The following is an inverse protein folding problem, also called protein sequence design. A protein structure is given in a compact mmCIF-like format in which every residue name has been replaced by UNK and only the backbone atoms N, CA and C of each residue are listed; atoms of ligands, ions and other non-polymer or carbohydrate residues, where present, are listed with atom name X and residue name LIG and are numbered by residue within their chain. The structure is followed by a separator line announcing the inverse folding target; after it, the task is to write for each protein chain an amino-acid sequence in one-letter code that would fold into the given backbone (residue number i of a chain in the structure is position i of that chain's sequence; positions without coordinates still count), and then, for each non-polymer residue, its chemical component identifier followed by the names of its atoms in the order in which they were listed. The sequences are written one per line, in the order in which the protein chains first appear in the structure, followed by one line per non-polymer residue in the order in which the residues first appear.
data_IF_891220125076
#
_entry.id   IF_891220125076
#
_cell.length_a   1.000
_cell.length_b   1.000
_cell.length_c   1.000
_cell.angle_alpha   90.00
_cell.angle_beta   90.00
_cell.angle_gamma   90.00
#
_symmetry.space_group_name_H-M   'P 1'
#
loop_
_entity.id
_entity.type
_entity.pdbx_description
1 polymer ?
#
# COMPACT_ATOMS: atom_id res chain seq x y z
N UNK A 1 -38.95 -0.61 36.33
CA UNK A 1 -39.01 1.18 34.88
C UNK A 1 -38.24 2.07 36.19
N UNK A 2 -37.02 2.60 35.42
CA UNK A 2 -35.95 1.94 34.66
C UNK A 2 -34.97 3.02 35.26
N UNK A 3 -33.34 2.80 35.06
CA UNK A 3 -32.60 3.32 35.40
C UNK A 3 -30.80 2.64 35.51
N UNK A 4 -30.73 1.86 34.40
CA UNK A 4 -29.48 1.04 34.16
C UNK A 4 -28.34 2.48 33.36
N UNK A 5 -27.12 2.22 34.22
CA UNK A 5 -26.06 3.35 34.06
C UNK A 5 -25.09 2.94 34.83
N UNK A 6 -24.11 2.96 34.11
CA UNK A 6 -22.61 2.39 34.71
C UNK A 6 -22.15 1.22 35.21
N UNK A 7 -21.21 0.46 34.62
CA UNK A 7 -20.22 1.08 34.08
C UNK A 7 -19.68 -0.59 33.36
N UNK A 8 -18.60 -0.01 32.04
CA UNK A 8 -18.15 -0.73 31.00
C UNK A 8 -17.02 -0.82 32.16
N UNK A 9 -16.33 -2.56 31.72
CA UNK A 9 -15.38 -2.71 32.30
C UNK A 9 -14.04 -2.98 31.53
N UNK A 10 -13.46 -1.76 31.70
CA UNK A 10 -11.98 -1.74 30.72
C UNK A 10 -10.94 -2.66 31.73
N UNK A 11 -10.59 -3.54 31.17
CA UNK A 11 -9.60 -4.37 31.99
C UNK A 11 -8.18 -4.21 31.01
N UNK A 12 -7.85 -2.92 31.54
CA UNK A 12 -5.99 -2.58 31.59
C UNK A 12 -5.46 -3.36 32.32
N UNK A 13 -4.17 -4.09 32.05
CA UNK A 13 -3.43 -4.82 33.03
C UNK A 13 -1.71 -4.70 32.71
N UNK A 14 -1.77 -3.42 34.03
CA UNK A 14 -0.53 -2.82 33.88
C UNK A 14 -0.12 -2.47 35.53
N UNK A 15 0.42 -4.00 36.32
CA UNK A 15 0.90 -3.54 37.16
C UNK A 15 2.36 -4.43 37.40
N UNK A 16 3.61 -3.76 37.64
CA UNK A 16 4.35 -4.05 38.11
C UNK A 16 4.39 -4.07 39.70
N UNK A 17 4.99 -4.98 40.35
CA UNK A 17 5.83 -4.94 41.81
C UNK A 17 6.39 -5.94 42.09
N UNK A 18 7.29 -6.37 42.14
CA UNK A 18 7.93 -7.12 43.63
C UNK A 18 7.57 -8.07 43.85
N UNK A 19 8.26 -9.48 44.29
CA UNK A 19 8.92 -10.44 45.18
C UNK A 19 8.98 -12.11 44.47
N UNK A 20 10.48 -12.40 44.57
CA UNK A 20 10.92 -13.72 44.61
C UNK A 20 10.51 -15.04 43.97
N UNK A 21 11.29 -15.31 43.39
CA UNK A 21 11.25 -16.68 42.79
C UNK A 21 10.21 -17.81 43.62
N UNK A 22 9.44 -17.93 42.42
CA UNK A 22 8.80 -19.51 42.13
C UNK A 22 8.18 -19.57 40.91
N UNK A 23 8.27 -19.21 39.55
CA UNK A 23 7.15 -18.53 39.04
C UNK A 23 6.45 -19.46 38.16
N UNK A 24 6.46 -21.06 38.26
CA UNK A 24 5.37 -21.76 37.45
C UNK A 24 4.70 -22.43 38.19
N UNK A 25 4.31 -21.80 39.58
CA UNK A 25 3.38 -22.61 40.40
C UNK A 25 2.52 -21.30 40.85
N UNK A 26 2.89 -20.18 41.11
CA UNK A 26 2.05 -18.52 41.21
C UNK A 26 1.08 -18.88 40.02
N UNK A 27 1.67 -19.59 38.95
CA UNK A 27 1.12 -18.98 37.43
C UNK A 27 0.00 -19.94 37.15
N UNK A 28 0.46 -21.07 37.60
CA UNK A 28 -0.92 -22.02 37.06
C UNK A 28 -2.09 -21.98 38.13
N UNK A 29 -1.77 -21.51 39.19
CA UNK A 29 -2.69 -21.01 40.22
C UNK A 29 -3.44 -19.86 39.79
N UNK A 30 -3.01 -19.04 39.28
CA UNK A 30 -3.37 -17.81 38.66
C UNK A 30 -4.36 -18.10 37.75
N UNK A 31 -3.57 -18.85 36.34
CA UNK A 31 -4.23 -19.24 35.64
C UNK A 31 -5.32 -20.72 35.80
N UNK A 32 -5.49 -21.01 36.79
CA UNK A 32 -6.51 -22.15 37.31
C UNK A 32 -7.73 -21.18 37.80
N UNK A 33 -7.27 -19.87 38.57
CA UNK A 33 -8.45 -19.09 39.54
C UNK A 33 -9.17 -18.39 38.33
N UNK A 34 -8.43 -17.81 37.19
CA UNK A 34 -8.61 -17.11 36.45
C UNK A 34 -9.14 -17.96 34.66
N UNK A 35 -9.32 -19.65 34.90
CA UNK A 35 -9.92 -20.05 33.94
C UNK A 35 -10.76 -19.34 32.98
N UNK A 36 -11.82 -19.36 33.78
CA UNK A 36 -12.94 -19.17 32.86
C UNK A 36 -12.47 -17.41 32.51
N UNK A 37 -11.96 -16.33 32.92
CA UNK A 37 -11.64 -15.11 32.10
C UNK A 37 -10.60 -15.22 30.87
N UNK A 38 -10.07 -16.60 31.14
CA UNK A 38 -9.07 -16.98 29.90
C UNK A 38 -9.69 -17.39 29.04
N UNK A 39 -10.59 -18.25 28.79
CA UNK A 39 -11.76 -19.60 28.18
C UNK A 39 -12.57 -18.22 27.47
N UNK A 40 -12.93 -17.19 28.16
CA UNK A 40 -13.82 -16.00 28.10
C UNK A 40 -12.77 -15.01 26.78
N UNK A 41 -11.82 -14.88 27.33
CA UNK A 41 -10.88 -13.97 25.78
C UNK A 41 -10.62 -14.89 24.77
N UNK A 42 -10.46 -16.04 25.34
CA UNK A 42 -9.96 -16.84 23.75
C UNK A 42 -11.23 -16.78 23.04
N UNK A 43 -12.17 -17.15 23.27
CA UNK A 43 -13.32 -17.43 22.72
C UNK A 43 -13.53 -16.22 22.05
N UNK A 44 -13.40 -14.90 22.75
CA UNK A 44 -13.95 -13.46 22.29
C UNK A 44 -12.80 -13.50 21.11
N UNK A 45 -11.60 -13.63 21.69
CA UNK A 45 -10.40 -13.18 20.40
C UNK A 45 -10.85 -14.44 19.18
N UNK A 46 -10.90 -15.63 19.29
CA UNK A 46 -11.55 -16.34 18.19
C UNK A 46 -12.99 -16.16 17.35
N UNK A 47 -14.03 -15.51 17.92
CA UNK A 47 -14.50 -15.22 17.19
C UNK A 47 -14.02 -13.69 16.67
N UNK A 48 -13.67 -13.08 16.95
CA UNK A 48 -13.25 -11.51 16.52
C UNK A 48 -11.84 -12.01 15.17
N UNK A 49 -11.28 -13.02 15.51
CA UNK A 49 -10.60 -13.47 14.30
C UNK A 49 -11.60 -14.09 13.28
N UNK A 50 -12.79 -14.77 13.64
CA UNK A 50 -13.34 -15.29 12.44
C UNK A 50 -14.30 -13.84 11.77
N UNK A 51 -14.63 -12.85 12.68
CA UNK A 51 -15.27 -11.84 11.95
C UNK A 51 -14.21 -10.76 11.12
N UNK A 52 -12.62 -10.43 11.89
CA UNK A 52 -12.21 -9.97 10.46
C UNK A 52 -11.64 -10.47 9.26
N UNK A 53 -11.72 -12.00 9.11
CA UNK A 53 -11.65 -13.07 8.22
C UNK A 53 -12.62 -12.99 7.18
N UNK A 54 -14.29 -12.99 8.09
CA UNK A 54 -15.18 -12.88 7.04
C UNK A 54 -15.14 -11.65 6.41
N UNK A 55 -14.96 -10.28 6.57
CA UNK A 55 -14.71 -8.99 6.31
C UNK A 55 -13.96 -8.54 5.51
N UNK A 56 -12.32 -9.36 5.46
CA UNK A 56 -11.72 -9.48 4.21
C UNK A 56 -12.23 -10.41 2.84
N UNK A 57 -12.91 -11.44 3.21
CA UNK A 57 -13.67 -11.96 2.19
C UNK A 57 -14.59 -11.17 1.40
N UNK A 58 -15.20 -10.68 2.48
CA UNK A 58 -16.11 -9.32 1.82
C UNK A 58 -15.51 -7.92 1.12
N UNK A 59 -14.70 -8.07 1.81
CA UNK A 59 -13.37 -6.90 0.84
C UNK A 59 -13.20 -7.21 -0.42
N UNK A 60 -12.83 -8.55 -0.69
CA UNK A 60 -12.23 -9.40 -1.74
C UNK A 60 -13.18 -9.56 -2.62
N UNK A 61 -14.15 -9.68 -2.14
CA UNK A 61 -15.60 -9.83 -3.44
C UNK A 61 -15.86 -9.08 -4.07
N UNK A 62 -16.29 -7.64 -3.07
CA UNK A 62 -16.54 -6.33 -3.23
C UNK A 62 -15.23 -5.54 -4.74
N UNK A 63 -14.25 -5.94 -4.23
CA UNK A 63 -13.37 -5.33 -5.00
C UNK A 63 -13.31 -6.30 -6.24
N UNK A 64 -13.23 -7.83 -6.20
CA UNK A 64 -12.96 -8.16 -7.62
C UNK A 64 -14.70 -7.58 -8.18
N UNK A 65 -15.38 -7.78 -7.95
CA UNK A 65 -16.99 -7.53 -8.25
C UNK A 65 -16.57 -5.93 -9.14
N UNK A 66 -16.45 -5.01 -8.47
CA UNK A 66 -16.03 -3.69 -9.01
C UNK A 66 -15.22 -3.59 -9.56
N UNK A 67 -14.22 -4.17 -9.86
CA UNK A 67 -13.20 -4.29 -10.64
C UNK A 67 -13.38 -4.81 -12.27
N UNK A 68 -14.00 -5.91 -12.35
CA UNK A 68 -14.93 -6.76 -13.06
C UNK A 68 -15.66 -5.77 -14.42
N UNK A 69 -16.58 -5.02 -13.63
CA UNK A 69 -17.58 -4.26 -14.25
C UNK A 69 -16.95 -2.80 -14.80
N UNK A 70 -15.71 -2.52 -13.69
CA UNK A 70 -14.62 -1.83 -14.44
C UNK A 70 -14.30 -1.35 -15.81
N UNK A 71 -13.33 -3.09 -15.81
CA UNK A 71 -12.77 -3.51 -16.35
C UNK A 71 -14.08 -4.08 -17.76
N UNK A 72 -15.21 -4.18 -17.77
CA UNK A 72 -15.89 -4.51 -18.73
C UNK A 72 -16.73 -3.32 -19.27
N UNK A 73 -16.79 -2.15 -18.62
CA UNK A 73 -17.01 -0.75 -18.99
C UNK A 73 -15.93 -0.33 -20.27
N UNK A 74 -14.62 -0.57 -19.75
CA UNK A 74 -13.46 0.09 -20.66
C UNK A 74 -13.86 -1.03 -21.48
N UNK A 75 -13.75 -2.46 -21.78
CA UNK A 75 -13.23 -2.59 -22.63
C UNK A 75 -14.72 -2.58 -24.15
N UNK A 76 -15.74 -1.93 -23.87
CA UNK A 76 -16.66 -1.82 -24.66
C UNK A 76 -16.15 -0.60 -25.72
N UNK A 77 -15.19 0.44 -24.97
CA UNK A 77 -14.68 1.74 -26.00
C UNK A 77 -13.61 1.34 -26.78
N UNK A 78 -12.52 0.44 -26.21
CA UNK A 78 -11.05 0.69 -25.98
C UNK A 78 -11.22 -0.84 -26.56
N UNK A 79 -9.89 -1.10 -27.66
CA UNK A 79 -9.00 -2.13 -27.64
C UNK A 79 -8.52 -3.39 -26.88
N UNK A 80 -7.86 -2.53 -25.86
CA UNK A 80 -7.20 -2.89 -24.95
C UNK A 80 -7.61 -2.27 -23.45
N UNK A 81 -7.12 -2.80 -22.29
CA UNK A 81 -8.01 -2.52 -21.05
C UNK A 81 -6.82 -2.48 -20.12
N UNK A 82 -6.32 -0.64 -20.51
CA UNK A 82 -5.15 -0.44 -19.16
C UNK A 82 -6.59 0.04 -17.55
N UNK A 83 -5.64 -0.33 -16.92
CA UNK A 83 -6.42 -0.15 -15.69
C UNK A 83 -4.80 0.60 -14.84
N UNK A 84 -5.02 1.48 -13.86
CA UNK A 84 -4.10 1.79 -12.73
C UNK A 84 -3.21 0.59 -12.12
N UNK A 85 -2.00 0.97 -11.75
CA UNK A 85 -1.28 0.10 -11.31
C UNK A 85 -0.83 1.04 -10.01
N UNK A 86 0.79 -0.02 -9.18
CA UNK A 86 0.82 0.51 -7.99
C UNK A 86 2.15 1.94 -8.85
N UNK A 87 2.17 1.68 -10.17
CA UNK A 87 3.30 3.17 -10.60
C UNK A 87 2.60 3.71 -12.01
N UNK A 88 1.71 3.56 -12.33
CA UNK A 88 0.55 3.92 -13.26
C UNK A 88 -0.89 4.51 -12.40
N UNK A 89 -1.07 5.76 -12.66
CA UNK A 89 -2.50 6.14 -12.86
C UNK A 89 -3.28 6.24 -13.74
N UNK A 90 -4.46 5.67 -14.09
CA UNK A 90 -5.15 5.49 -15.42
C UNK A 90 -6.56 6.27 -14.66
N UNK A 91 -7.10 7.21 -15.46
CA UNK A 91 -8.48 7.85 -15.18
C UNK A 91 -9.09 7.89 -16.92
N UNK A 92 -10.50 7.22 -16.56
CA UNK A 92 -11.42 7.44 -17.69
C UNK A 92 -12.56 8.44 -16.98
N UNK A 93 -12.33 9.39 -18.65
CA UNK A 93 -14.01 10.54 -18.81
C UNK A 93 -14.60 10.24 -19.86
N UNK A 94 -15.43 10.94 -20.13
CA UNK A 94 -16.61 11.03 -20.84
C UNK A 94 -16.93 9.46 -21.23
N UNK A 95 -17.76 8.81 -20.53
CA UNK A 95 -17.91 7.60 -20.87
C UNK A 95 -17.49 6.45 -21.24
N UNK A 96 -16.15 6.98 -20.73
CA UNK A 96 -15.13 6.22 -21.16
C UNK A 96 -14.81 6.28 -22.68
N UNK A 97 -14.54 7.38 -23.18
CA UNK A 97 -14.22 8.04 -24.20
C UNK A 97 -12.41 8.63 -24.27
N UNK A 98 -12.51 8.94 -23.19
CA UNK A 98 -10.92 9.99 -22.84
C UNK A 98 -10.18 8.66 -21.82
N UNK A 99 -9.27 8.48 -21.92
CA UNK A 99 -8.40 7.96 -20.42
C UNK A 99 -6.73 9.03 -20.62
N UNK A 100 -6.76 8.96 -19.61
CA UNK A 100 -5.83 9.60 -18.92
C UNK A 100 -4.82 8.90 -17.86
N UNK A 101 -3.33 8.81 -18.53
CA UNK A 101 -2.96 8.11 -18.20
C UNK A 101 -1.23 8.58 -17.44
N UNK A 102 -0.79 8.58 -16.19
CA UNK A 102 0.27 8.83 -15.31
C UNK A 102 0.97 7.75 -15.28
N UNK A 103 2.51 7.52 -16.15
CA UNK A 103 3.44 6.42 -15.50
C UNK A 103 4.58 6.92 -15.24
N UNK A 104 4.51 6.75 -14.06
CA UNK A 104 5.48 7.20 -12.85
C UNK A 104 6.77 6.76 -13.00
N UNK A 105 6.84 5.44 -13.61
CA UNK A 105 7.94 4.22 -13.42
C UNK A 105 8.43 4.68 -15.43
N UNK A 106 7.99 4.85 -15.82
CA UNK A 106 8.22 5.57 -17.19
C UNK A 106 8.18 6.90 -17.22
N UNK A 107 7.95 8.24 -16.36
CA UNK A 107 8.12 8.93 -16.02
C UNK A 107 7.25 9.72 -17.61
N UNK A 108 5.80 9.59 -18.13
CA UNK A 108 5.29 10.15 -19.12
C UNK A 108 3.91 10.19 -18.91
N UNK A 109 3.04 11.03 -19.46
CA UNK A 109 1.74 11.35 -19.61
C UNK A 109 1.10 11.02 -20.63
N UNK A 110 0.16 9.98 -21.06
CA UNK A 110 -0.80 9.37 -22.10
C UNK A 110 -2.16 10.09 -21.93
N UNK A 111 -2.52 10.98 -22.91
CA UNK A 111 -4.07 11.09 -23.04
C UNK A 111 -4.26 10.74 -24.33
N UNK A 112 -5.18 9.89 -24.36
CA UNK A 112 -6.03 9.11 -25.57
C UNK A 112 -7.62 9.32 -25.62
N UNK A 113 -8.17 9.65 -26.90
CA UNK A 113 -9.45 10.50 -26.83
C UNK A 113 -9.73 9.69 -28.26
N UNK A 114 -11.42 9.04 -28.13
CA UNK A 114 -12.14 8.51 -28.91
C UNK A 114 -12.97 9.45 -29.46
N UNK A 115 -13.12 9.70 -31.06
CA UNK A 115 -13.77 10.68 -31.36
C UNK A 115 -13.19 11.93 -31.19
N UNK A 116 -11.77 12.29 -31.28
CA UNK A 116 -11.77 13.82 -30.82
C UNK A 116 -10.81 14.25 -31.93
N UNK A 117 -10.50 15.25 -31.60
CA UNK A 117 -9.40 16.03 -32.76
C UNK A 117 -8.19 16.35 -31.74
N UNK A 118 -7.08 16.95 -32.28
CA UNK A 118 -5.91 17.44 -31.67
C UNK A 118 -6.32 19.04 -30.87
N UNK A 119 -7.53 19.45 -30.98
CA UNK A 119 -7.30 20.98 -30.37
C UNK A 119 -8.32 20.33 -29.12
N UNK A 120 -9.04 19.01 -29.24
CA UNK A 120 -9.85 18.63 -28.08
C UNK A 120 -8.64 17.79 -26.97
N UNK A 121 -7.27 17.73 -27.27
CA UNK A 121 -6.26 17.31 -26.17
C UNK A 121 -6.44 18.55 -24.90
N UNK A 122 -6.03 19.88 -25.55
CA UNK A 122 -5.68 21.10 -24.24
C UNK A 122 -6.76 20.81 -23.23
N UNK A 123 -8.38 21.12 -23.88
CA UNK A 123 -9.14 21.05 -22.25
C UNK A 123 -8.47 19.62 -21.39
N UNK A 124 -8.55 18.22 -21.73
CA UNK A 124 -8.63 17.26 -21.57
C UNK A 124 -6.92 17.51 -20.07
N UNK A 125 -5.64 17.38 -20.99
CA UNK A 125 -4.69 17.64 -20.11
C UNK A 125 -5.20 19.24 -19.06
N UNK A 126 -5.27 20.45 -19.13
CA UNK A 126 -5.73 21.06 -18.29
C UNK A 126 -6.44 20.52 -16.93
N UNK A 127 -7.78 19.70 -16.93
CA UNK A 127 -8.63 18.99 -16.39
C UNK A 127 -7.67 17.50 -15.69
N UNK A 128 -6.05 17.28 -16.29
CA UNK A 128 -5.30 15.88 -15.77
C UNK A 128 -4.45 17.04 -15.03
N UNK A 129 -4.28 18.48 -14.76
CA UNK A 129 -3.45 19.02 -14.49
C UNK A 129 -3.75 19.88 -13.03
N UNK A 130 -5.12 19.76 -13.01
CA UNK A 130 -6.23 20.57 -12.08
C UNK A 130 -6.66 19.49 -11.09
N UNK A 131 -6.00 18.29 -11.11
CA UNK A 131 -6.60 17.26 -11.04
C UNK A 131 -5.78 16.84 -9.43
N UNK A 132 -6.97 16.73 -8.07
CA UNK A 132 -6.59 16.58 -6.63
C UNK A 132 -6.53 15.38 -6.49
N UNK A 133 -6.29 14.84 -5.90
CA UNK A 133 -6.36 13.59 -5.07
C UNK A 133 -7.96 13.06 -4.65
N UNK A 134 -8.44 14.04 -3.99
CA UNK A 134 -9.87 13.77 -3.83
C UNK A 134 -10.76 13.57 -4.70
N UNK A 135 -10.95 14.39 -5.81
CA UNK A 135 -11.58 14.24 -7.12
C UNK A 135 -10.83 12.87 -7.79
N UNK A 136 -10.10 12.48 -7.78
CA UNK A 136 -9.44 11.26 -8.76
C UNK A 136 -9.76 10.27 -8.19
N UNK A 137 -9.96 10.43 -6.43
CA UNK A 137 -10.60 8.99 -5.37
C UNK A 137 -11.86 9.10 -5.95
N UNK A 138 -12.89 9.91 -6.02
CA UNK A 138 -14.28 10.03 -6.14
C UNK A 138 -14.59 9.54 -7.93
N UNK A 139 -13.72 9.87 -8.55
CA UNK A 139 -13.73 9.61 -10.22
C UNK A 139 -13.03 8.26 -10.44
N UNK A 140 -12.32 7.75 -9.80
CA UNK A 140 -12.16 6.22 -9.01
C UNK A 140 -13.40 4.99 -9.18
N UNK A 141 -14.05 4.25 -9.85
CA UNK A 141 -14.72 3.60 -9.68
C UNK A 141 -14.99 2.48 -8.74
N UNK A 142 -14.15 1.99 -8.86
CA UNK A 142 -13.30 0.58 -8.23
C UNK A 142 -12.66 1.27 -6.71
N UNK A 143 -12.25 2.27 -6.07
CA UNK A 143 -11.84 2.00 -5.05
C UNK A 143 -13.11 3.10 -4.36
N UNK A 144 -13.47 3.75 -5.26
CA UNK A 144 -14.84 4.79 -4.54
C UNK A 144 -16.03 3.93 -3.87
N UNK A 145 -16.57 3.17 -5.19
CA UNK A 145 -17.06 1.85 -5.03
C UNK A 145 -17.01 0.94 -3.63
N UNK A 146 -15.86 0.69 -3.55
CA UNK A 146 -15.29 -0.56 -2.94
C UNK A 146 -15.70 0.31 -1.56
N UNK A 147 -14.90 0.98 -0.99
CA UNK A 147 -14.94 1.78 -0.02
C UNK A 147 -16.46 2.15 0.68
N UNK A 148 -17.43 2.48 -0.52
CA UNK A 148 -18.88 2.81 -0.29
C UNK A 148 -20.04 1.66 0.19
N UNK A 149 -19.77 0.18 -0.46
CA UNK A 149 -20.00 -0.60 0.20
C UNK A 149 -19.29 -1.38 1.27
N UNK A 150 -17.89 -1.02 1.27
CA UNK A 150 -17.12 -1.71 2.60
C UNK A 150 -18.23 -0.92 3.99
N UNK A 151 -18.44 0.30 4.08
CA UNK A 151 -18.87 1.03 5.36
C UNK A 151 -20.43 0.53 5.20
N UNK A 152 -20.96 0.24 3.99
CA UNK A 152 -22.60 -0.58 4.34
C UNK A 152 -22.13 -1.53 5.08
N UNK A 153 -21.17 -2.41 4.64
CA UNK A 153 -21.35 -4.15 5.11
C UNK A 153 -20.07 -4.45 6.26
N UNK A 154 -19.33 -3.74 6.64
CA UNK A 154 -17.79 -3.85 7.55
C UNK A 154 -18.01 -2.95 8.48
N UNK A 155 -18.87 -2.97 9.67
CA UNK A 155 -18.61 -2.05 11.11
C UNK A 155 -17.24 -2.09 11.34
N UNK A 156 -17.05 -0.73 11.96
CA UNK A 156 -15.50 -0.54 12.29
C UNK A 156 -14.35 -0.39 10.88
N UNK A 157 -14.71 -0.55 9.86
CA UNK A 157 -13.90 -0.14 8.83
C UNK A 157 -13.46 1.37 8.79
N UNK A 158 -11.68 1.90 8.70
CA UNK A 158 -11.53 3.01 9.49
C UNK A 158 -11.46 3.30 7.83
N UNK A 159 -11.75 4.68 7.86
CA UNK A 159 -11.79 5.57 6.26
C UNK A 159 -10.93 6.83 7.17
N UNK A 160 -10.69 7.50 6.02
CA UNK A 160 -10.20 9.38 6.17
C UNK A 160 -10.71 9.90 5.35
N UNK A 161 -10.57 11.33 5.32
CA UNK A 161 -10.64 12.26 4.38
C UNK A 161 -9.40 12.32 3.70
N UNK A 162 -9.30 12.35 2.34
CA UNK A 162 -8.38 12.03 1.38
C UNK A 162 -8.52 13.99 0.83
N UNK A 163 -6.94 14.32 1.62
CA UNK A 163 -6.59 15.50 1.61
C UNK A 163 -6.48 16.05 -0.07
N UNK A 164 -6.81 17.36 -0.50
CA UNK A 164 -7.06 17.45 -2.14
C UNK A 164 -5.23 18.30 -2.45
N UNK A 165 -4.87 17.41 -2.96
CA UNK A 165 -3.28 17.60 -2.63
C UNK A 165 -3.44 17.35 -4.66
N UNK A 166 -3.26 18.37 -5.50
CA UNK A 166 -2.87 18.20 -7.06
C UNK A 166 -1.63 17.01 -7.01
N UNK A 167 -1.64 16.35 -7.84
CA UNK A 167 -1.48 14.94 -8.78
C UNK A 167 -0.02 15.60 -9.43
N UNK A 168 -0.34 16.07 -11.03
CA UNK A 168 0.23 16.61 -11.93
C UNK A 168 0.92 17.45 -11.58
N UNK A 169 0.49 18.31 -11.61
CA UNK A 169 1.11 20.06 -11.27
C UNK A 169 2.12 20.03 -10.74
N UNK A 170 1.99 19.36 -9.37
CA UNK A 170 2.91 19.58 -8.61
C UNK A 170 4.12 18.75 -8.53
N UNK A 171 4.04 18.69 -10.03
CA UNK A 171 5.27 17.82 -10.92
C UNK A 171 6.34 19.32 -11.63
N UNK A 172 5.58 19.55 -11.68
CA UNK A 172 5.92 20.73 -12.23
C UNK A 172 6.67 22.25 -11.45
N UNK A 173 5.39 22.22 -10.70
CA UNK A 173 5.65 22.95 -9.89
C UNK A 173 5.27 23.25 -8.43
N UNK A 174 6.07 23.26 -7.48
CA UNK A 174 5.72 23.32 -5.45
C UNK A 174 5.11 24.33 -5.49
N UNK A 175 4.53 25.37 -5.81
CA UNK A 175 3.26 26.15 -5.98
C UNK A 175 1.80 26.01 -6.24
N UNK A 176 0.90 26.62 -5.85
CA UNK A 176 -0.44 25.85 -6.87
C UNK A 176 -0.68 26.81 -7.76
N UNK A 177 -0.94 26.11 -8.75
CA UNK A 177 -0.72 26.76 -10.18
C UNK A 177 -2.28 27.53 -10.45
N UNK A 178 -2.83 28.76 -10.97
CA UNK A 178 -3.81 29.59 -10.91
C UNK A 178 -4.15 28.73 -12.05
N UNK A 179 -5.56 29.24 -12.45
CA UNK A 179 -5.87 28.46 -14.20
C UNK A 179 -5.11 28.65 -15.42
N UNK A 180 -4.67 30.22 -15.58
CA UNK A 180 -4.18 30.65 -16.43
C UNK A 180 -2.42 30.24 -16.38
N UNK A 181 -2.02 29.42 -15.47
CA UNK A 181 -0.44 29.01 -15.15
C UNK A 181 -1.04 28.11 -15.68
N UNK A 182 -1.93 27.09 -15.51
CA UNK A 182 -2.39 25.60 -16.05
C UNK A 182 -2.81 25.75 -17.35
N UNK A 183 -3.05 26.76 -18.24
CA UNK A 183 -3.82 27.29 -19.28
C UNK A 183 -2.54 27.27 -19.87
N UNK A 184 -1.63 28.46 -19.70
CA UNK A 184 0.59 27.59 -20.52
C UNK A 184 0.94 27.35 -20.08
N UNK A 185 0.98 26.21 -18.89
CA UNK A 185 1.46 24.80 -19.16
C UNK A 185 1.06 24.17 -19.67
N UNK A 186 -0.02 23.99 -19.84
CA UNK A 186 -0.87 22.88 -21.14
C UNK A 186 -0.30 23.14 -22.66
N UNK A 187 -0.32 24.44 -22.99
CA UNK A 187 0.39 25.19 -24.38
C UNK A 187 1.54 24.25 -24.00
N UNK A 188 2.41 24.74 -23.31
CA UNK A 188 4.18 24.46 -23.19
C UNK A 188 4.13 23.15 -23.48
N UNK A 189 3.56 21.53 -22.38
CA UNK A 189 3.24 20.43 -22.56
C UNK A 189 3.00 20.26 -23.96
N UNK A 190 1.97 20.53 -24.80
CA UNK A 190 1.28 19.84 -26.15
C UNK A 190 2.33 20.47 -26.80
N UNK A 191 3.46 21.22 -26.50
CA UNK A 191 4.34 21.90 -27.71
C UNK A 191 5.70 20.84 -28.12
N UNK A 192 5.41 19.96 -26.62
CA UNK A 192 6.60 19.20 -26.39
C UNK A 192 6.40 17.83 -26.54
N UNK A 193 4.68 17.37 -26.76
CA UNK A 193 4.16 16.06 -26.50
C UNK A 193 4.31 15.28 -28.29
N UNK A 194 4.24 14.18 -28.51
CA UNK A 194 3.89 13.51 -29.39
C UNK A 194 3.10 13.29 -30.03
N UNK A 195 1.85 14.07 -30.83
CA UNK A 195 0.80 13.58 -31.52
C UNK A 195 0.66 12.16 -31.90
N UNK A 196 0.07 11.64 -32.01
CA UNK A 196 -0.61 10.50 -33.01
C UNK A 196 -2.21 10.49 -33.23
N UNK A 197 -2.95 9.94 -34.23
CA UNK A 197 -4.27 9.57 -34.35
C UNK A 197 -4.11 8.14 -35.03
N UNK A 198 -5.26 7.80 -34.93
CA UNK A 198 -5.90 6.55 -35.57
C UNK A 198 -7.40 6.29 -35.58
N UNK A 199 -7.50 4.97 -35.86
CA UNK A 199 -9.22 4.17 -35.89
C UNK A 199 -9.22 3.09 -34.54
N UNK A 200 -10.23 3.36 -33.62
CA UNK A 200 -10.71 2.61 -32.76
C UNK A 200 -10.61 1.39 -33.59
N UNK A 201 -10.54 0.11 -33.30
CA UNK A 201 -10.93 -1.14 -33.99
C UNK A 201 -12.12 -1.51 -33.56
N UNK A 202 -12.76 -1.42 -32.21
CA UNK A 202 -13.44 -1.15 -31.59
C UNK A 202 -15.08 -0.96 -31.76
N UNK A 203 -14.74 0.69 -32.44
CA UNK A 203 -15.93 1.93 -32.14
C UNK A 203 -15.64 2.23 -33.34
N UNK A 204 -14.74 1.96 -34.65
CA UNK A 204 -14.59 2.56 -36.02
C UNK A 204 -14.48 3.83 -35.96
N UNK A 205 -14.54 4.47 -34.67
CA UNK A 205 -13.96 6.02 -34.46
C UNK A 205 -12.50 6.79 -34.63
N UNK A 206 -12.74 7.84 -35.39
CA UNK A 206 -11.12 7.62 -35.01
C UNK A 206 -10.81 8.24 -33.96
N UNK A 207 -9.40 8.37 -33.39
CA UNK A 207 -8.54 8.91 -31.88
C UNK A 207 -7.68 9.55 -31.90
N UNK A 208 -7.54 10.13 -30.64
CA UNK A 208 -5.92 11.34 -31.96
C UNK A 208 -5.64 10.86 -29.34
N UNK A 209 -3.84 10.53 -30.09
CA UNK A 209 -3.27 10.03 -28.49
C UNK A 209 -2.34 11.50 -28.62
N UNK A 210 -2.02 11.95 -27.25
CA UNK A 210 -0.66 12.45 -26.90
C UNK A 210 -0.10 11.95 -26.07
N UNK A 211 1.39 12.00 -26.45
CA UNK A 211 2.48 11.22 -25.07
C UNK A 211 3.59 12.03 -25.09
N UNK A 212 4.13 12.23 -23.70
CA UNK A 212 4.78 13.79 -23.10
C UNK A 212 5.39 13.02 -21.57
N UNK A 213 6.77 13.46 -21.98
CA UNK A 213 7.74 12.95 -20.81
C UNK A 213 7.77 13.82 -19.62
N UNK A 214 7.13 13.37 -18.14
CA UNK A 214 7.41 14.38 -16.96
C UNK A 214 8.78 14.75 -16.73
N UNK A 215 8.92 16.01 -16.18
CA UNK A 215 9.60 16.41 -15.80
C UNK A 215 11.21 15.57 -15.64
N UNK A 216 12.30 15.73 -15.11
CA UNK A 216 13.36 14.76 -14.86
C UNK A 216 13.29 15.03 -13.55
N UNK A 217 13.13 16.19 -12.75
CA UNK A 217 13.27 16.09 -11.31
C UNK A 217 11.51 15.46 -10.61
N UNK A 218 10.78 14.92 -11.32
CA UNK A 218 9.51 14.63 -10.52
C UNK A 218 9.20 13.54 -9.76
N UNK A 219 10.48 12.62 -9.29
CA UNK A 219 10.82 11.54 -8.46
C UNK A 219 10.93 12.41 -7.10
N UNK A 220 11.95 13.15 -6.98
CA UNK A 220 12.70 14.69 -5.97
C UNK A 220 11.76 15.17 -5.70
N UNK A 221 10.82 15.52 -6.63
CA UNK A 221 9.56 16.64 -6.25
C UNK A 221 8.26 15.45 -5.10
N UNK A 222 8.38 14.46 -5.45
CA UNK A 222 7.23 13.52 -4.73
C UNK A 222 7.94 13.02 -3.83
N UNK A 223 8.93 12.52 -3.51
CA UNK A 223 10.03 12.16 -2.34
C UNK A 223 9.79 13.29 -1.67
N UNK A 224 10.46 14.64 -1.70
CA UNK A 224 10.16 15.67 -0.54
C UNK A 224 9.09 16.10 -0.56
N UNK A 225 7.69 15.79 -0.87
CA UNK A 225 6.28 15.75 -0.16
C UNK A 225 6.18 14.79 0.82
N UNK A 226 7.15 13.43 0.70
CA UNK A 226 6.47 12.57 2.16
C UNK A 226 7.57 12.15 3.12
N UNK A 227 8.70 13.07 3.12
CA UNK A 227 9.60 13.13 4.00
C UNK A 227 9.29 13.26 5.00
N UNK A 228 8.27 14.55 5.75
CA UNK A 228 7.93 14.70 7.09
C UNK A 228 7.57 13.34 7.44
N UNK A 229 6.64 12.49 6.56
CA UNK A 229 5.95 11.40 7.09
C UNK A 229 7.09 10.36 7.95
N UNK A 230 8.13 10.29 6.33
CA UNK A 230 9.26 9.44 6.43
C UNK A 230 10.22 9.60 7.51
N UNK A 231 10.55 11.00 8.24
CA UNK A 231 11.06 11.25 9.36
C UNK A 231 10.61 11.26 10.78
N UNK A 232 9.32 11.39 10.84
CA UNK A 232 8.06 10.95 11.27
C UNK A 232 8.46 9.43 12.34
N UNK A 233 8.29 8.73 11.35
CA UNK A 233 7.87 7.23 11.43
C UNK A 233 9.21 6.11 11.37
N UNK A 234 10.39 7.08 10.81
CA UNK A 234 11.94 6.82 11.29
C UNK A 234 12.19 6.93 12.66
N UNK A 235 11.86 7.86 13.23
CA UNK A 235 11.97 8.40 14.62
C UNK A 235 10.98 7.26 15.66
N UNK A 236 9.71 7.22 15.19
CA UNK A 236 9.05 6.42 15.78
C UNK A 236 8.97 4.85 15.66
N UNK A 237 9.25 4.70 14.67
CA UNK A 237 9.64 3.05 14.61
C UNK A 237 10.77 2.44 14.72
N UNK A 238 12.09 3.15 14.37
CA UNK A 238 13.29 2.95 14.87
C UNK A 238 13.72 2.39 13.35
N UNK A 239 13.23 3.08 12.57
CA UNK A 239 13.92 2.45 10.77
C UNK A 239 14.72 3.21 10.42
N UNK A 240 15.58 3.08 9.72
CA UNK A 240 16.41 3.92 8.23
C UNK A 240 15.24 4.85 7.53
N UNK A 241 15.25 5.87 7.38
CA UNK A 241 14.59 6.31 6.74
C UNK A 241 14.87 6.39 4.91
N UNK A 242 16.52 6.44 4.83
CA UNK A 242 16.67 5.42 3.71
C UNK A 242 16.32 3.85 3.40
N UNK A 243 15.71 3.33 4.11
CA UNK A 243 14.51 2.15 3.92
C UNK A 243 13.67 2.36 3.62
N UNK A 244 12.62 3.08 4.58
CA UNK A 244 11.51 3.87 4.17
C UNK A 244 11.09 4.22 2.37
N UNK A 245 12.30 5.16 2.38
CA UNK A 245 11.84 5.93 1.06
C UNK A 245 12.24 4.89 -0.01
N UNK A 246 13.39 3.73 0.14
CA UNK A 246 13.47 2.30 -1.10
C UNK A 246 12.30 1.69 -1.17
N UNK A 247 12.02 1.30 -0.17
CA UNK A 247 10.47 0.82 -0.04
C UNK A 247 9.33 1.57 -0.86
N UNK A 248 9.34 2.81 -0.24
CA UNK A 248 7.62 3.95 -1.08
C UNK A 248 8.37 3.80 -3.00
N UNK A 249 10.10 3.58 -3.06
CA UNK A 249 10.12 3.79 -4.21
C UNK A 249 10.25 2.86 -5.33
N UNK A 250 10.23 1.65 -4.56
CA UNK A 250 9.94 0.45 -4.77
C UNK A 250 8.60 -0.27 -5.16
N UNK A 251 7.50 0.36 -4.35
CA UNK A 251 6.20 0.20 -4.48
C UNK A 251 5.50 0.88 -5.21
N UNK A 252 5.61 2.01 -5.24
CA UNK A 252 4.60 3.05 -6.22
C UNK A 252 5.71 4.69 -6.88
N UNK A 253 7.29 4.05 -6.97
CA UNK A 253 7.05 4.96 -7.73
C UNK A 253 6.94 6.86 -7.34
N UNK A 254 6.74 6.60 -6.28
CA UNK A 254 5.55 7.92 -5.37
C UNK A 254 4.33 8.20 -5.66
N UNK A 255 3.66 7.03 -6.62
CA UNK A 255 2.20 7.02 -7.20
C UNK A 255 1.35 7.45 -5.73
N UNK A 256 0.85 8.95 -5.80
CA UNK A 256 -0.24 9.22 -4.55
C UNK A 256 -1.17 8.00 -4.68
N UNK A 257 -2.05 7.65 -5.48
CA UNK A 257 -2.76 7.04 -5.89
C UNK A 257 -2.50 5.39 -6.37
N UNK A 258 -1.61 5.12 -6.04
CA UNK A 258 -0.86 3.39 -6.42
C UNK A 258 -2.21 2.60 -5.95
N UNK A 259 -2.63 1.17 -6.99
CA UNK A 259 -3.53 0.96 -6.61
C UNK A 259 -2.92 -0.45 -7.35
N UNK A 260 -2.92 -1.86 -6.81
CA UNK A 260 -2.54 -3.14 -7.51
C UNK A 260 -3.93 -4.20 -7.78
N UNK A 261 -3.44 -4.71 -8.32
CA UNK A 261 -4.82 -5.71 -9.02
C UNK A 261 -5.03 -7.04 -7.66
N UNK A 262 -4.15 -7.12 -6.72
CA UNK A 262 -4.11 -7.30 -5.54
C UNK A 262 -4.67 -6.53 -4.74
N UNK A 263 -5.60 -6.24 -3.68
CA UNK A 263 -5.64 -5.03 -2.94
C UNK A 263 -4.25 -4.80 -2.28
N UNK A 264 -3.91 -3.48 -2.69
CA UNK A 264 -2.52 -3.06 -2.20
C UNK A 264 -2.69 -1.56 -2.74
N UNK A 265 -3.08 -0.63 -1.19
CA UNK A 265 -2.88 0.68 -1.87
C UNK A 265 -1.96 2.39 -1.30
N UNK A 266 -1.64 2.91 -2.13
CA UNK A 266 -0.51 4.39 -1.79
C UNK A 266 0.62 3.66 -1.58
N UNK A 267 1.39 4.65 -1.17
CA UNK A 267 2.73 5.14 -1.52
C UNK A 267 3.73 3.85 -1.09
N UNK A 268 3.09 3.01 0.36
CA UNK A 268 4.01 1.65 0.39
C UNK A 268 3.17 0.33 -0.10
N UNK A 269 2.43 0.37 -0.48
CA UNK A 269 1.71 -0.58 -1.10
C UNK A 269 0.57 -1.48 0.18
N UNK A 270 0.10 -1.22 1.10
CA UNK A 270 -0.36 -1.78 2.43
C UNK A 270 -1.90 -2.63 1.61
N UNK A 271 -1.27 -3.93 2.20
CA UNK A 271 -2.23 -4.93 1.20
C UNK A 271 -3.23 -4.98 2.97
N UNK A 272 -4.66 -4.80 2.74
CA UNK A 272 -5.66 -4.57 4.22
C UNK A 272 -5.25 -5.90 4.65
N UNK A 273 -5.41 -6.80 4.53
CA UNK A 273 -5.89 -8.18 4.63
C UNK A 273 -4.37 -9.16 5.63
N UNK A 274 -2.91 -8.16 5.21
CA UNK A 274 -1.96 -8.89 5.67
C UNK A 274 -1.29 -7.47 6.06
N UNK A 275 -0.61 -7.07 5.84
CA UNK A 275 0.22 -5.21 6.58
C UNK A 275 -0.38 -4.58 7.34
N UNK A 276 -1.74 -4.20 6.68
CA UNK A 276 -2.44 -3.53 7.14
C UNK A 276 -2.79 -3.68 9.15
N UNK A 277 -3.50 -5.10 8.86
CA UNK A 277 -4.27 -5.69 10.17
C UNK A 277 -3.21 -5.85 10.99
N UNK A 278 -1.80 -6.44 10.64
CA UNK A 278 -0.84 -6.12 11.73
C UNK A 278 -0.30 -4.83 11.82
N UNK A 279 0.22 -3.95 11.74
CA UNK A 279 0.24 -3.06 11.49
C UNK A 279 -0.71 -1.90 12.27
N UNK A 280 -1.93 -2.18 11.96
CA UNK A 280 -3.02 -1.01 13.33
C UNK A 280 -3.60 -2.24 14.26
N UNK A 281 -3.17 -3.24 14.21
CA UNK A 281 -3.48 -4.38 15.37
C UNK A 281 -2.00 -3.76 16.62
N UNK A 282 -0.70 -3.47 16.27
CA UNK A 282 0.05 -3.14 17.05
C UNK A 282 0.57 -1.53 17.31
N UNK A 283 -0.68 -0.62 16.45
CA UNK A 283 -0.81 0.75 16.65
C UNK A 283 -2.35 1.26 17.58
N UNK A 284 -2.98 0.36 17.44
CA UNK A 284 -4.32 0.40 18.40
C UNK A 284 -4.71 -0.58 18.99
N UNK A 285 -4.01 -1.36 19.34
CA UNK A 285 -4.64 -2.49 20.19
C UNK A 285 -5.20 -3.75 19.61
N UNK A 286 -5.94 -3.18 18.60
CA UNK A 286 -7.01 -4.13 17.82
C UNK A 286 -6.90 -3.64 16.11
N UNK A 287 -8.07 -5.02 15.55
CA UNK A 287 -7.43 -5.09 14.22
C UNK A 287 -8.33 -4.90 13.73
N UNK A 288 -8.20 -3.89 12.78
CA UNK A 288 -9.46 -2.90 11.79
C UNK A 288 -9.06 -3.56 10.22
N UNK A 289 -10.59 -3.12 9.36
CA UNK A 289 -10.25 -3.21 7.83
C UNK A 289 -9.87 -2.08 7.64
N UNK A 290 -9.05 -1.83 7.05
CA UNK A 290 -8.45 -0.25 6.16
C UNK A 290 -8.97 0.17 5.20
N UNK A 291 -9.82 0.91 5.12
CA UNK A 291 -10.21 1.20 3.75
C UNK A 291 -9.44 2.17 2.47
N UNK A 292 -10.09 1.90 1.37
CA UNK A 292 -9.13 2.98 0.49
C UNK A 292 -8.99 4.31 0.88
N UNK A 293 -9.65 4.94 1.67
CA UNK A 293 -9.07 6.14 1.43
C UNK A 293 -8.27 6.64 2.62
N UNK A 294 -8.45 6.10 3.65
CA UNK A 294 -7.39 5.72 4.55
C UNK A 294 -6.10 5.57 4.35
N UNK A 295 -5.64 4.45 3.26
CA UNK A 295 -4.70 4.09 2.59
C UNK A 295 -3.95 5.17 1.88
N UNK A 296 -5.33 6.16 0.98
CA UNK A 296 -4.47 7.26 0.24
C UNK A 296 -4.12 8.18 1.08
N UNK A 297 -4.50 8.19 1.88
CA UNK A 297 -3.43 9.48 3.05
C UNK A 297 -2.48 9.11 2.85
N UNK A 298 -1.29 9.69 2.62
CA UNK A 298 0.13 9.60 2.34
C UNK A 298 0.87 9.37 4.25
N UNK A 299 0.18 9.91 4.64
CA UNK A 299 0.56 9.86 6.37
C UNK A 299 0.51 8.89 6.96
N UNK A 300 -0.71 8.15 6.49
CA UNK A 300 -1.52 7.22 7.14
C UNK A 300 -0.71 5.84 6.59
N UNK A 301 -0.36 5.81 5.20
CA UNK A 301 0.08 4.91 4.50
C UNK A 301 1.51 4.79 4.93
N UNK A 302 2.38 5.82 5.15
CA UNK A 302 3.58 5.85 5.67
C UNK A 302 3.66 5.25 6.71
N UNK A 303 2.77 5.75 8.12
CA UNK A 303 2.74 5.01 9.12
C UNK A 303 2.51 3.24 9.52
N UNK A 304 1.43 2.88 8.33
CA UNK A 304 1.05 1.70 8.02
C UNK A 304 2.58 0.92 7.95
N UNK A 305 2.67 1.05 6.69
CA UNK A 305 4.01 0.40 5.84
C UNK A 305 5.26 0.46 7.11
N UNK A 306 5.54 1.70 7.39
CA UNK A 306 6.57 1.53 8.28
C UNK A 306 6.46 0.98 9.94
N UNK A 307 5.18 1.01 10.55
CA UNK A 307 5.04 -0.10 11.45
C UNK A 307 4.69 -1.41 11.25
N UNK A 308 4.54 -1.80 10.10
CA UNK A 308 4.84 -3.05 9.98
C UNK A 308 6.06 -3.83 9.26
N UNK A 309 6.78 -2.62 8.46
CA UNK A 309 8.54 -3.19 8.46
C UNK A 309 9.29 -3.31 10.37
N UNK A 310 8.47 -2.29 10.89
CA UNK A 310 9.18 -2.43 12.59
C UNK A 310 8.55 -4.26 13.28
N UNK A 311 7.52 -3.89 12.70
CA UNK A 311 7.12 -5.74 13.34
C UNK A 311 7.75 -7.06 12.55
N UNK A 312 8.20 -6.74 11.42
CA UNK A 312 8.78 -8.09 10.58
C UNK A 312 10.27 -7.93 11.47
N UNK A 313 11.31 -6.34 11.23
CA UNK A 313 12.61 -6.64 12.00
C UNK A 313 12.43 -6.80 13.63
N UNK A 314 11.70 -6.15 14.41
CA UNK A 314 11.68 -6.27 16.05
C UNK A 314 10.81 -7.32 16.48
N UNK A 315 9.93 -7.91 16.00
CA UNK A 315 9.46 -9.03 16.29
C UNK A 315 9.12 -9.95 15.89
N UNK A 316 8.82 -10.36 13.97
CA UNK A 316 8.73 -11.61 13.81
C UNK A 316 10.37 -12.03 13.64
N UNK A 317 11.58 -11.01 12.94
CA UNK A 317 12.98 -11.72 13.01
C UNK A 317 13.86 -11.38 13.85
N UNK A 318 13.48 -10.69 15.25
CA UNK A 318 14.28 -10.58 16.36
C UNK A 318 14.86 -11.59 17.15
N UNK A 319 15.08 -12.76 16.35
CA UNK A 319 16.19 -13.96 16.79
C UNK A 319 17.22 -13.80 15.62
N UNK A 320 17.07 -13.22 14.51
CA UNK A 320 18.59 -13.14 13.90
C UNK A 320 19.13 -11.98 14.04
N UNK A 321 20.38 -12.66 14.45
CA UNK A 321 22.10 -11.91 15.49
C UNK A 321 22.35 -10.99 14.77
N UNK A 322 22.65 -11.25 13.60
CA UNK A 322 23.26 -10.11 12.41
C UNK A 322 22.09 -8.91 12.21
N UNK A 323 22.54 -8.23 12.29
CA UNK A 323 21.33 -7.00 11.56
C UNK A 323 20.98 -6.88 10.24
N UNK A 324 22.60 -6.74 9.59
CA UNK A 324 22.26 -6.70 8.16
C UNK A 324 21.41 -7.88 7.71
N UNK A 325 21.56 -9.41 7.88
CA UNK A 325 20.95 -10.30 7.94
C UNK A 325 19.74 -9.70 8.01
N UNK A 326 19.02 -9.27 8.82
CA UNK A 326 17.75 -9.30 9.59
C UNK A 326 16.99 -8.03 8.54
N UNK A 327 18.27 -7.12 8.15
CA UNK A 327 17.52 -6.22 7.26
C UNK A 327 17.54 -6.73 5.47
N UNK A 328 18.36 -7.72 5.72
CA UNK A 328 17.91 -8.70 4.14
C UNK A 328 16.84 -9.61 4.12
N UNK A 329 16.50 -10.08 5.37
CA UNK A 329 15.28 -10.33 5.60
C UNK A 329 13.80 -10.24 5.86
N UNK A 330 14.00 -8.58 6.51
CA UNK A 330 13.24 -8.07 6.91
C UNK A 330 12.47 -7.42 5.78
N UNK A 331 13.76 -6.79 4.48
CA UNK A 331 13.17 -6.11 2.89
C UNK A 331 12.26 -7.24 1.93
N UNK A 332 12.89 -8.84 2.32
CA UNK A 332 12.37 -9.95 1.46
C UNK A 332 10.89 -10.18 1.82
N UNK A 333 10.72 -9.99 3.16
CA UNK A 333 9.22 -10.29 3.94
C UNK A 333 8.47 -8.95 3.66
N UNK A 334 8.47 -7.75 3.53
CA UNK A 334 8.30 -6.77 3.05
C UNK A 334 7.05 -7.30 1.56
N UNK A 335 7.95 -7.67 0.87
CA UNK A 335 7.25 -7.95 -0.87
C UNK A 335 6.38 -9.31 -0.55
N UNK A 336 7.23 -10.49 0.19
CA UNK A 336 6.54 -11.75 0.11
C UNK A 336 6.33 -12.34 1.50
N UNK A 337 6.35 -12.15 2.53
CA UNK A 337 5.77 -12.78 4.10
C UNK A 337 6.95 -13.06 4.41
N UNK A 338 7.06 -13.02 6.06
CA UNK A 338 8.08 -13.45 7.03
C UNK A 338 7.82 -15.18 6.63
N UNK A 339 6.98 -15.93 6.07
CA UNK A 339 6.86 -17.16 5.71
C UNK A 339 7.72 -17.79 4.54
N UNK A 340 7.71 -16.90 3.98
CA UNK A 340 8.25 -17.26 2.59
C UNK A 340 9.19 -17.20 2.43
N UNK A 341 10.09 -16.02 3.58
CA UNK A 341 11.84 -16.05 3.87
C UNK A 341 12.04 -17.37 4.77
N UNK A 342 11.25 -17.39 5.65
CA UNK A 342 11.86 -19.01 6.33
C UNK A 342 11.45 -20.39 5.37
N UNK A 343 10.81 -20.41 4.28
CA UNK A 343 10.54 -21.50 3.54
C UNK A 343 12.08 -21.38 2.98
N UNK A 344 12.53 -20.13 2.05
CA UNK A 344 13.96 -20.22 1.70
C UNK A 344 15.02 -21.14 2.05
N UNK A 345 15.02 -20.83 4.04
CA UNK A 345 16.07 -21.06 4.54
C UNK A 345 15.63 -22.58 5.68
N UNK A 346 14.58 -23.18 4.94
CA UNK A 346 14.19 -24.57 5.76
C UNK A 346 14.37 -25.59 4.54
N UNK A 347 14.75 -26.36 4.85
CA UNK A 347 14.87 -27.69 3.74
C UNK A 347 14.26 -29.33 3.93
N UNK A 348 12.72 -29.06 4.86
CA UNK A 348 12.17 -29.69 5.16
C UNK A 348 10.75 -29.32 5.45
N UNK A 349 9.99 -31.03 4.97
CA UNK A 349 8.41 -30.80 5.49
C UNK A 349 7.66 -30.31 6.46
N UNK A 350 8.10 -30.50 7.48
CA UNK A 350 7.56 -30.15 8.56
C UNK A 350 8.30 -28.84 8.96
N UNK A 351 7.43 -27.88 9.43
CA UNK A 351 7.44 -26.45 9.75
C UNK A 351 8.08 -25.42 8.51
N UNK A 352 7.99 -25.55 7.37
CA UNK A 352 8.57 -24.89 6.06
C UNK A 352 8.16 -23.86 6.20
N UNK A 353 6.96 -22.87 6.81
CA UNK A 353 7.28 -21.54 7.17
C UNK A 353 7.53 -20.77 8.44
N UNK A 354 8.26 -22.09 9.57
CA UNK A 354 8.56 -21.49 10.53
C UNK A 354 9.49 -20.45 10.89
N UNK A 355 9.49 -19.41 10.93
CA UNK A 355 11.17 -18.27 11.40
C UNK A 355 11.39 -18.90 12.20
N UNK A 356 11.28 -19.30 13.32
CA UNK A 356 11.83 -20.25 14.72
C UNK A 356 13.14 -21.36 14.29
N UNK A 357 12.64 -22.15 12.93
CA UNK A 357 13.33 -23.72 12.38
C UNK A 357 14.39 -23.21 11.59
N UNK A 358 13.99 -21.60 10.54
CA UNK A 358 14.84 -21.06 10.16
C UNK A 358 16.17 -20.41 11.06
N UNK A 359 15.47 -20.06 11.90
CA UNK A 359 16.58 -18.63 12.53
C UNK A 359 18.15 -19.36 13.03
N UNK A 360 18.35 -20.71 13.39
CA UNK A 360 19.81 -20.96 13.08
C UNK A 360 20.46 -20.92 12.38
N UNK A 361 19.73 -21.66 11.02
CA UNK A 361 20.41 -21.55 9.46
C UNK A 361 20.59 -20.17 9.04
N UNK A 362 19.78 -19.21 9.45
CA UNK A 362 20.47 -17.78 8.85
C UNK A 362 21.51 -17.34 10.05
N UNK A 363 21.55 -17.75 10.99
CA UNK A 363 22.53 -17.07 12.02
C UNK A 363 23.81 -17.99 11.93
N UNK A 364 24.13 -18.98 11.07
CA UNK A 364 25.42 -19.47 10.70
C UNK A 364 25.57 -18.84 9.43
N UNK A 365 24.92 -18.20 8.74
CA UNK A 365 25.29 -17.78 7.96
C UNK A 365 26.43 -16.34 7.76
N UNK A 366 27.57 -15.44 7.18
CA UNK A 366 27.42 -14.44 7.12
C UNK A 366 26.56 -13.79 6.45
N UNK A 367 26.55 -12.25 6.73
CA UNK A 367 25.15 -11.40 5.86
C UNK A 367 25.25 -11.41 4.30
N UNK A 368 26.49 -11.53 3.55
CA UNK A 368 26.98 -11.82 1.84
C UNK A 368 26.11 -12.99 1.58
N UNK A 369 26.09 -14.23 2.80
CA UNK A 369 25.57 -15.99 2.17
C UNK A 369 24.19 -15.72 2.26
N UNK A 370 23.54 -14.99 3.50
CA UNK A 370 22.59 -14.73 3.32
C UNK A 370 21.62 -13.69 2.32
N UNK A 371 21.89 -12.98 2.50
CA UNK A 371 22.28 -12.00 0.87
C UNK A 371 21.56 -13.08 -0.24
N UNK A 372 22.82 -13.68 -0.83
CA UNK A 372 23.09 -14.82 -1.71
C UNK A 372 21.62 -15.40 -2.03
N UNK A 373 21.54 -16.15 -0.59
CA UNK A 373 20.67 -17.14 -0.33
C UNK A 373 18.98 -16.91 -0.47
N UNK A 374 18.62 -15.41 -0.12
CA UNK A 374 17.55 -14.74 -0.75
C UNK A 374 17.42 -14.87 -2.16
N UNK A 375 17.98 -14.36 -2.12
CA UNK A 375 18.68 -13.92 -3.88
C UNK A 375 18.65 -15.04 -5.27
N UNK A 376 18.46 -16.58 -4.43
CA UNK A 376 18.71 -17.50 -5.15
C UNK A 376 17.83 -18.16 -4.62
N UNK A 377 16.84 -18.37 -3.79
CA UNK A 377 16.17 -19.71 -3.17
C UNK A 377 14.74 -19.17 -2.30
N UNK A 378 14.66 -17.53 -2.54
CA UNK A 378 12.92 -17.36 -2.46
C UNK A 378 12.11 -17.55 -3.73
N UNK A 379 11.28 -18.23 -3.46
CA UNK A 379 10.07 -18.74 -4.53
C UNK A 379 9.54 -17.63 -5.66
N UNK A 380 9.54 -16.50 -5.51
CA UNK A 380 8.92 -15.99 -6.43
C UNK A 380 10.14 -14.99 -6.97
N UNK A 381 10.57 -15.13 -8.04
CA UNK A 381 11.61 -13.94 -8.80
C UNK A 381 11.07 -12.54 -8.72
N UNK A 382 10.23 -11.85 -8.43
CA UNK A 382 9.92 -10.71 -7.90
C UNK A 382 10.46 -10.24 -6.44
N UNK A 383 10.27 -11.55 -5.51
CA UNK A 383 10.54 -10.89 -4.15
C UNK A 383 12.19 -10.92 -4.08
N UNK A 384 13.13 -11.98 -5.30
CA UNK A 384 14.53 -11.87 -5.46
C UNK A 384 14.90 -10.65 -6.33
N UNK A 385 14.43 -10.28 -7.40
CA UNK A 385 14.41 -9.04 -7.83
C UNK A 385 14.05 -7.51 -6.35
N UNK A 386 13.07 -7.75 -5.83
CA UNK A 386 12.64 -6.57 -5.18
C UNK A 386 13.94 -6.34 -3.89
N UNK A 387 14.46 -7.14 -3.04
CA UNK A 387 15.85 -7.47 -2.07
C UNK A 387 16.96 -6.31 -2.85
N UNK A 388 17.40 -6.93 -4.01
CA UNK A 388 18.37 -6.14 -4.68
C UNK A 388 17.81 -4.66 -4.84
N UNK A 389 16.64 -4.40 -5.53
CA UNK A 389 16.56 -3.15 -5.70
C UNK A 389 16.15 -2.43 -4.60
N UNK A 390 15.93 -2.38 -3.76
CA UNK A 390 15.77 -1.95 -2.47
C UNK A 390 17.04 -1.39 -1.89
N UNK A 391 17.54 -2.59 -1.43
CA UNK A 391 18.70 -2.32 -0.63
C UNK A 391 19.68 -1.71 -1.69
N UNK A 392 19.93 -1.51 -2.92
CA UNK A 392 20.52 -0.82 -3.83
C UNK A 392 19.87 0.96 -3.45
N UNK A 393 18.49 0.78 -3.47
CA UNK A 393 18.19 2.00 -3.82
C UNK A 393 18.51 3.09 -2.34
N UNK A 394 18.64 2.41 -1.26
CA UNK A 394 18.46 2.74 -0.14
C UNK A 394 20.12 3.51 -0.40
N UNK A 395 20.97 3.28 -0.91
CA UNK A 395 22.04 4.06 -0.94
C UNK A 395 22.23 5.51 -1.78
N UNK A 396 20.53 5.87 -2.29
CA UNK A 396 20.58 7.31 -2.85
C UNK A 396 19.97 8.03 -2.14
N UNK A 397 19.77 7.19 -0.69
CA UNK A 397 19.29 8.47 0.67
C UNK A 397 20.37 8.31 1.68
#
# INVERSE_FOLDING_TARGET
MDGCSMIRLIVVICILLSFSVSYADDFEDFKSQNQGAFEASKQEFTGYKKDINKSFEMYKNILDEEFSAYKSEISKKWDDTEVSTNTKWVEYLNNYKIRKIVDFDKQEIRIDVIGGSKEGLKPVLNDLLKEDKGDAFRRDPVAFNTEKRLREQVPDALTDKIHDESIVSSLYSDNKLTNDDISALSDKILKQSVTGQGTSIKTGKPYVTMTVKLPQDSYQKSAKKITKYVDEYSDEYKLDPALIMSVIYNESRFNPLAKSYVPAYGLMQIVPKSAGVDAISFIEGKKRILAPSYLYNAGNNVKIGSAYLHIVYYRYFKGIKNLESRLYCSIAAYNTGAGNVAYAFNKNNGGRYSISKALPVINSMSPDDVYRHLRDNLRFAEARKYIVNVYNKMKDY
#
